data_IF_232665514860
#
_entry.id   IF_232665514860
#
_cell.length_a   1.000
_cell.length_b   1.000
_cell.length_c   1.000
_cell.angle_alpha   90.00
_cell.angle_beta   90.00
_cell.angle_gamma   90.00
#
_symmetry.space_group_name_H-M   'P 1'
#
loop_
_entity.id
_entity.type
_entity.pdbx_description
1 polymer ?
#
# COMPACT_ATOMS: atom_id res chain seq x y z
N UNK A 1 19.68 -1.38 -11.02
CA UNK A 1 18.67 -1.04 -10.12
C UNK A 1 17.35 -1.09 -10.32
N UNK A 2 16.85 -0.83 -11.85
CA UNK A 2 15.32 -0.83 -12.35
C UNK A 2 14.68 -1.74 -13.08
N UNK A 3 15.27 -3.11 -12.57
CA UNK A 3 14.73 -4.22 -13.33
C UNK A 3 13.98 -4.78 -13.01
N UNK A 4 12.75 -4.63 -13.57
CA UNK A 4 11.75 -5.57 -13.91
C UNK A 4 11.71 -7.17 -13.19
N UNK A 5 11.20 -7.16 -11.92
CA UNK A 5 11.03 -8.39 -11.69
C UNK A 5 9.51 -9.41 -12.25
N UNK A 6 9.71 -10.71 -12.52
CA UNK A 6 8.47 -11.27 -12.71
C UNK A 6 7.57 -12.14 -11.18
N UNK A 7 6.37 -11.41 -11.08
CA UNK A 7 6.19 -11.97 -9.43
C UNK A 7 5.38 -13.34 -10.11
N UNK A 8 5.17 -14.38 -9.10
CA UNK A 8 4.67 -15.51 -9.12
C UNK A 8 3.36 -15.97 -8.38
N UNK A 9 3.03 -15.69 -8.98
CA UNK A 9 1.38 -16.19 -8.66
C UNK A 9 0.68 -17.37 -9.24
N UNK A 10 -0.57 -17.88 -8.50
CA UNK A 10 -1.65 -18.90 -9.33
C UNK A 10 -2.54 -18.17 -10.36
N UNK A 11 -2.18 -19.19 -11.24
CA UNK A 11 -3.29 -18.82 -12.77
C UNK A 11 -4.41 -18.21 -12.38
N UNK A 12 -5.32 -18.55 -11.20
CA UNK A 12 -6.64 -18.19 -10.92
C UNK A 12 -6.60 -16.73 -10.38
N UNK A 13 -5.37 -16.41 -9.44
CA UNK A 13 -5.35 -15.18 -9.36
C UNK A 13 -5.01 -14.14 -9.88
N UNK A 14 -4.05 -14.51 -11.05
CA UNK A 14 -3.78 -13.41 -12.10
C UNK A 14 -4.85 -13.10 -12.87
N UNK A 15 -5.79 -14.28 -13.33
CA UNK A 15 -7.05 -13.87 -14.18
C UNK A 15 -8.13 -13.01 -12.99
N UNK A 16 -8.01 -13.03 -11.84
CA UNK A 16 -8.79 -12.28 -11.23
C UNK A 16 -8.82 -11.08 -10.69
N UNK A 17 -6.67 -10.78 -10.45
CA UNK A 17 -6.70 -9.57 -10.71
C UNK A 17 -6.75 -8.39 -12.01
N UNK A 18 -6.35 -9.23 -13.42
CA UNK A 18 -6.39 -8.90 -14.54
C UNK A 18 -7.80 -8.01 -14.64
N UNK A 19 -8.74 -9.32 -14.21
CA UNK A 19 -10.62 -8.52 -14.50
C UNK A 19 -10.50 -7.41 -13.46
N UNK A 20 -10.27 -7.53 -12.34
CA UNK A 20 -10.23 -6.37 -11.86
C UNK A 20 -9.74 -4.70 -11.95
N UNK A 21 -8.26 -4.87 -12.26
CA UNK A 21 -7.44 -4.13 -12.79
C UNK A 21 -7.97 -3.35 -14.14
N UNK A 22 -8.74 -4.27 -15.03
CA UNK A 22 -9.17 -3.46 -16.11
C UNK A 22 -10.42 -2.93 -15.93
N UNK A 23 -11.02 -2.43 -14.64
CA UNK A 23 -11.99 -1.64 -13.87
C UNK A 23 -11.42 -0.30 -13.66
N UNK A 24 -12.30 0.80 -14.77
CA UNK A 24 -11.23 2.60 -13.78
C UNK A 24 -10.70 2.37 -13.11
N UNK A 25 -9.72 3.22 -12.45
CA UNK A 25 -9.11 3.56 -10.88
C UNK A 25 -8.76 2.92 -9.82
N UNK A 26 -8.70 1.21 -10.65
CA UNK A 26 -7.80 0.10 -9.56
C UNK A 26 -6.86 0.09 -10.25
N UNK A 27 -5.64 0.32 -9.44
CA UNK A 27 -4.20 0.48 -9.57
C UNK A 27 -3.97 -1.05 -8.25
N UNK A 28 -2.43 -1.68 -9.18
CA UNK A 28 -1.82 -2.78 -7.74
C UNK A 28 -0.56 -1.91 -6.99
N UNK A 29 -0.77 -2.24 -5.96
CA UNK A 29 0.19 -1.34 -5.02
C UNK A 29 1.14 -2.91 -3.88
N UNK A 30 2.41 -2.52 -4.37
CA UNK A 30 3.10 -3.37 -3.20
C UNK A 30 2.62 -3.33 -1.55
N UNK A 31 2.21 -3.80 -0.81
CA UNK A 31 1.63 -3.32 0.53
C UNK A 31 2.96 -3.69 1.94
N UNK A 32 3.74 -4.95 1.67
CA UNK A 32 4.83 -5.12 2.54
C UNK A 32 5.57 -6.48 1.78
N UNK A 33 6.78 -5.86 2.00
CA UNK A 33 8.13 -7.05 1.54
C UNK A 33 8.49 -8.12 2.66
N UNK A 34 8.22 -8.98 2.53
CA UNK A 34 8.75 -10.09 3.91
C UNK A 34 9.50 -11.37 3.30
N UNK A 35 10.15 -11.99 4.48
CA UNK A 35 11.37 -13.27 4.25
C UNK A 35 10.23 -13.96 4.54
N UNK A 36 10.39 -15.00 3.51
CA UNK A 36 9.77 -16.44 4.20
C UNK A 36 10.81 -17.04 3.58
N UNK A 37 11.77 -18.12 4.29
CA UNK A 37 12.80 -18.82 4.48
C UNK A 37 13.58 -17.86 3.72
N UNK A 38 14.49 -18.83 2.84
CA UNK A 38 15.29 -18.29 1.50
C UNK A 38 14.76 -16.94 0.49
N UNK A 39 13.28 -17.69 0.30
CA UNK A 39 12.89 -16.12 -0.27
C UNK A 39 12.21 -14.87 0.27
N UNK A 40 12.41 -14.21 -1.09
CA UNK A 40 11.44 -12.57 -0.89
C UNK A 40 10.20 -12.38 -1.51
N UNK A 41 9.51 -12.25 -0.46
CA UNK A 41 7.74 -12.05 -0.89
C UNK A 41 7.23 -10.63 -0.68
N UNK A 42 6.38 -10.79 -1.95
CA UNK A 42 5.97 -9.37 -2.12
C UNK A 42 4.23 -9.56 -1.64
N UNK A 43 3.52 -8.97 -1.08
CA UNK A 43 1.99 -9.15 -0.87
C UNK A 43 1.79 -7.64 -1.65
N UNK A 44 0.74 -7.99 -2.51
CA UNK A 44 -0.23 -6.79 -3.37
C UNK A 44 -1.91 -6.35 -2.68
N UNK A 45 -1.45 -5.58 -2.68
CA UNK A 45 -2.82 -5.16 -2.83
C UNK A 45 -3.41 -4.57 -3.66
N UNK A 46 -4.81 -4.10 -4.27
CA UNK A 46 -5.44 -3.29 -5.50
C UNK A 46 -5.86 -2.33 -4.06
N UNK A 47 -5.59 -1.19 -4.95
CA UNK A 47 -6.17 0.08 -4.38
C UNK A 47 -6.54 1.24 -5.26
N UNK A 48 -7.78 2.02 -5.01
CA UNK A 48 -7.93 3.14 -5.54
C UNK A 48 -7.55 4.24 -5.17
N UNK A 49 -7.27 5.25 -6.36
CA UNK A 49 -6.62 6.47 -6.38
C UNK A 49 -7.14 7.54 -5.67
N UNK A 50 -7.03 8.02 -3.90
CA UNK A 50 -7.65 8.88 -3.32
C UNK A 50 -8.01 10.33 -4.75
N UNK A 51 -8.96 11.05 -4.44
CA UNK A 51 -8.90 12.36 -5.45
C UNK A 51 -8.82 13.37 -4.80
N UNK A 52 -7.39 14.54 -5.28
CA UNK A 52 -7.21 15.37 -4.90
C UNK A 52 -7.75 16.37 -3.75
N UNK A 53 -9.02 16.19 -3.67
CA UNK A 53 -9.99 17.05 -2.20
C UNK A 53 -9.91 15.95 -0.94
N UNK A 54 -9.60 14.31 -1.22
CA UNK A 54 -9.92 13.91 -0.32
C UNK A 54 -8.72 14.13 0.77
N UNK A 55 -7.48 13.81 -0.06
CA UNK A 55 -6.42 14.13 0.23
C UNK A 55 -5.99 15.52 1.54
N UNK A 56 -6.86 16.22 1.13
CA UNK A 56 -6.36 17.68 2.22
C UNK A 56 -6.80 17.57 3.69
N UNK A 57 -8.28 16.63 3.26
CA UNK A 57 -8.32 16.38 5.21
C UNK A 57 -8.23 14.82 5.14
N UNK A 58 -7.23 14.18 4.81
CA UNK A 58 -6.40 13.10 5.68
C UNK A 58 -5.37 13.16 5.77
N UNK A 59 -4.29 14.43 5.20
CA UNK A 59 -3.33 15.01 5.87
C UNK A 59 -3.47 15.62 6.92
N UNK A 60 -4.45 16.63 7.14
CA UNK A 60 -5.03 17.43 8.01
C UNK A 60 -4.90 16.30 9.30
N UNK A 61 -5.88 15.34 9.37
CA UNK A 61 -5.87 14.46 10.19
C UNK A 61 -4.45 13.54 10.33
N UNK A 62 -3.95 13.38 9.40
CA UNK A 62 -2.29 12.85 10.03
C UNK A 62 -1.72 13.56 10.39
N UNK A 63 -1.36 14.65 10.16
CA UNK A 63 -0.74 15.93 11.10
C UNK A 63 -0.79 15.64 12.67
N UNK A 64 -2.30 15.98 12.68
CA UNK A 64 -2.91 16.13 13.86
C UNK A 64 -2.74 14.71 14.85
N UNK A 65 -2.94 13.48 13.97
CA UNK A 65 -2.27 12.13 14.85
C UNK A 65 -0.85 12.31 15.43
N UNK A 66 -0.30 12.51 14.30
CA UNK A 66 1.56 12.76 14.61
C UNK A 66 1.72 13.96 15.74
N UNK A 67 1.05 14.93 15.76
CA UNK A 67 1.19 15.93 16.77
C UNK A 67 0.72 15.30 18.14
N UNK A 68 -0.51 14.42 17.94
CA UNK A 68 -0.75 14.29 19.32
C UNK A 68 0.23 13.04 19.86
N UNK A 69 0.71 12.04 19.08
CA UNK A 69 1.74 10.50 18.97
C UNK A 69 2.77 11.58 19.81
N UNK A 70 3.84 12.45 19.01
CA UNK A 70 4.49 13.62 19.91
C UNK A 70 4.74 13.50 20.88
N UNK A 71 3.60 14.75 21.49
CA UNK A 71 2.92 15.19 22.64
C UNK A 71 2.63 14.11 23.68
N UNK A 72 2.35 13.27 23.59
CA UNK A 72 2.25 11.78 24.12
C UNK A 72 3.80 11.13 24.64
N UNK A 73 4.46 11.11 23.74
CA UNK A 73 5.88 10.35 24.00
C UNK A 73 6.66 11.66 24.56
N UNK A 74 6.81 12.76 24.62
CA UNK A 74 7.20 13.84 25.09
C UNK A 74 6.38 13.92 26.69
N UNK A 75 5.51 13.70 26.73
CA UNK A 75 5.01 13.82 28.08
C UNK A 75 5.19 12.85 29.24
N UNK A 76 5.74 11.85 28.62
CA UNK A 76 6.21 10.39 29.68
C UNK A 76 7.64 10.49 30.19
N UNK A 77 8.24 11.48 29.65
CA UNK A 77 9.91 11.40 29.91
C UNK A 77 10.11 12.44 31.32
#
# INVERSE_FOLDING_TARGET
PLRVRKLLLHRYEINKIEGKLKEKGLTLVPLKVYFKDSLVKVEVGLARGKKLYDKRQDIAKKDQRREAERNFKVKNL
#
